data_IF_178116267738
#
_entry.id   IF_178116267738
#
_cell.length_a   1.000
_cell.length_b   1.000
_cell.length_c   1.000
_cell.angle_alpha   90.00
_cell.angle_beta   90.00
_cell.angle_gamma   90.00
#
_symmetry.space_group_name_H-M   'P 1'
#
loop_
_entity.id
_entity.type
_entity.pdbx_description
1 polymer ?
#
# COMPACT_ATOMS: atom_id res chain seq x y z
N UNK A 1 10.68 39.55 32.45
CA UNK A 1 10.89 39.23 33.88
C UNK A 1 9.70 38.92 34.68
N UNK A 2 9.79 37.86 35.66
CA UNK A 2 8.70 37.68 36.91
C UNK A 2 7.08 37.50 36.33
N UNK A 3 6.01 37.09 36.85
CA UNK A 3 5.78 35.81 37.65
C UNK A 3 4.71 35.08 37.12
N UNK A 4 4.89 33.39 36.89
CA UNK A 4 4.24 32.60 37.39
C UNK A 4 2.68 32.83 37.32
N UNK A 5 2.09 31.78 36.43
CA UNK A 5 1.25 30.29 36.87
C UNK A 5 0.34 30.68 38.31
N UNK A 6 -0.85 30.70 37.76
CA UNK A 6 -2.14 29.43 38.33
C UNK A 6 -3.39 29.91 37.61
N UNK A 7 -4.32 28.58 37.68
CA UNK A 7 -6.09 28.58 37.92
C UNK A 7 -6.21 29.09 36.16
N UNK A 8 -7.44 27.56 35.80
CA UNK A 8 -7.97 26.96 36.55
C UNK A 8 -8.23 25.78 35.45
N UNK A 9 -8.61 24.31 35.99
CA UNK A 9 -9.31 22.75 35.99
C UNK A 9 -9.31 22.85 37.08
N UNK A 10 -11.02 22.22 36.95
CA UNK A 10 -11.96 21.69 37.66
C UNK A 10 -13.07 22.21 37.57
N UNK A 11 -14.16 21.90 36.81
CA UNK A 11 -15.33 21.91 36.87
C UNK A 11 -15.97 20.46 36.70
N UNK A 12 -15.50 19.55 37.05
CA UNK A 12 -16.99 18.28 37.04
C UNK A 12 -17.33 18.05 38.11
N UNK A 13 -18.81 18.37 38.73
CA UNK A 13 -19.85 17.95 39.96
C UNK A 13 -21.27 18.20 39.01
N UNK A 14 -21.31 16.31 39.67
CA UNK A 14 -23.09 16.12 39.41
C UNK A 14 -24.21 17.18 38.96
N UNK A 15 -25.56 16.33 38.11
CA UNK A 15 -26.25 15.57 38.79
C UNK A 15 -26.65 14.98 37.71
N UNK A 16 -26.99 13.17 37.49
CA UNK A 16 -28.35 12.63 37.30
C UNK A 16 -28.33 11.45 37.65
N UNK A 17 -28.08 10.51 38.49
CA UNK A 17 -29.36 10.06 38.86
C UNK A 17 -29.95 8.77 37.66
N UNK A 18 -30.04 7.13 37.53
CA UNK A 18 -30.80 6.54 37.18
C UNK A 18 -30.16 5.31 36.74
N UNK A 19 -30.63 3.97 37.81
CA UNK A 19 -30.59 2.96 37.51
C UNK A 19 -29.38 1.93 37.84
N UNK A 20 -28.66 1.03 38.96
CA UNK A 20 -27.82 0.06 38.98
C UNK A 20 -28.41 -1.48 38.17
N UNK A 21 -27.85 -2.60 38.55
CA UNK A 21 -26.77 -3.05 38.96
C UNK A 21 -26.65 -4.45 37.75
N UNK A 22 -25.54 -4.77 37.48
CA UNK A 22 -24.74 -6.42 38.04
C UNK A 22 -23.63 -5.90 37.12
N UNK A 23 -22.52 -5.91 38.15
CA UNK A 23 -21.39 -7.33 38.80
C UNK A 23 -21.81 -8.74 37.79
N UNK A 24 -20.20 -8.48 37.30
CA UNK A 24 -19.08 -9.51 37.97
C UNK A 24 -17.93 -9.09 37.04
N UNK A 25 -16.52 -8.62 37.02
CA UNK A 25 -15.16 -9.20 37.64
C UNK A 25 -14.91 -10.36 36.84
N UNK A 26 -13.62 -10.56 36.66
CA UNK A 26 -12.86 -11.44 36.66
C UNK A 26 -11.39 -11.11 35.29
N UNK A 27 -10.04 -10.31 36.08
CA UNK A 27 -8.97 -10.42 36.95
C UNK A 27 -8.56 -11.57 37.19
N UNK A 28 -7.42 -11.81 36.32
CA UNK A 28 -6.56 -12.36 36.80
C UNK A 28 -5.70 -14.00 35.73
N UNK A 29 -4.46 -13.76 35.88
CA UNK A 29 -3.16 -14.51 35.94
C UNK A 29 -2.47 -14.91 34.30
N UNK A 30 -1.26 -14.28 34.29
CA UNK A 30 0.13 -15.08 34.03
C UNK A 30 -0.06 -16.17 34.22
N UNK A 31 0.52 -17.47 33.57
CA UNK A 31 1.54 -18.16 33.91
C UNK A 31 1.71 -18.85 32.63
N UNK A 32 3.39 -18.83 32.94
CA UNK A 32 4.21 -19.46 31.93
C UNK A 32 4.36 -20.94 32.38
N UNK A 33 5.11 -21.42 31.37
CA UNK A 33 5.98 -22.91 31.61
C UNK A 33 5.20 -24.00 30.52
N UNK A 34 6.57 -24.26 28.88
CA UNK A 34 7.87 -24.96 29.04
C UNK A 34 7.02 -26.28 29.52
N UNK A 35 6.67 -27.46 28.80
CA UNK A 35 7.07 -28.99 28.54
C UNK A 35 8.05 -29.78 27.46
N UNK A 36 9.06 -29.49 27.36
CA UNK A 36 10.07 -30.42 26.65
C UNK A 36 10.08 -31.52 26.77
N UNK A 37 9.15 -32.78 25.41
CA UNK A 37 9.63 -34.22 25.33
C UNK A 37 10.41 -34.68 24.48
N UNK A 38 11.78 -34.99 24.92
CA UNK A 38 12.51 -35.71 23.97
C UNK A 38 11.95 -37.17 23.77
N UNK A 39 11.48 -38.01 22.93
CA UNK A 39 11.87 -39.12 22.55
C UNK A 39 13.24 -39.57 21.11
N UNK A 40 13.87 -40.55 21.28
CA UNK A 40 14.72 -41.20 20.73
C UNK A 40 14.17 -42.11 20.02
N UNK A 41 14.82 -42.04 19.06
CA UNK A 41 13.93 -43.57 18.15
C UNK A 41 15.02 -43.81 16.86
N UNK A 42 16.61 -44.43 17.42
CA UNK A 42 17.07 -44.32 16.16
C UNK A 42 16.57 -45.72 15.42
N UNK A 43 16.11 -46.40 14.42
CA UNK A 43 16.52 -47.47 13.74
C UNK A 43 16.62 -47.37 12.23
N UNK A 44 17.87 -48.20 11.72
CA UNK A 44 18.17 -48.92 10.39
C UNK A 44 17.57 -49.14 9.67
N UNK A 45 18.26 -48.71 8.27
CA UNK A 45 17.43 -49.29 7.25
C UNK A 45 18.47 -49.26 6.10
N UNK A 46 19.28 -50.03 5.79
CA UNK A 46 20.33 -49.90 4.55
C UNK A 46 19.52 -50.68 2.92
N UNK A 47 19.77 -49.52 2.52
CA UNK A 47 18.98 -50.42 0.69
C UNK A 47 19.17 -48.55 -0.30
N UNK A 48 20.68 -49.12 -0.09
CA UNK A 48 21.59 -47.90 -1.64
C UNK A 48 20.71 -48.13 -2.95
N UNK A 49 20.26 -48.07 -3.46
CA UNK A 49 20.01 -47.51 -5.22
C UNK A 49 20.60 -46.64 -5.56
N UNK A 50 21.73 -46.50 -6.20
CA UNK A 50 22.71 -45.74 -6.70
C UNK A 50 22.12 -45.48 -7.87
N UNK A 51 21.49 -45.03 -8.46
CA UNK A 51 21.17 -44.27 -9.74
C UNK A 51 21.78 -42.40 -9.63
N UNK A 52 23.01 -42.90 -10.16
CA UNK A 52 23.52 -41.51 -10.65
C UNK A 52 22.93 -40.33 -11.60
N UNK A 53 21.94 -39.70 -10.69
CA UNK A 53 21.45 -38.50 -11.50
C UNK A 53 22.46 -37.64 -11.46
N UNK A 54 23.16 -37.01 -12.99
CA UNK A 54 23.52 -35.67 -13.27
C UNK A 54 23.04 -34.57 -12.12
N UNK A 55 23.74 -34.34 -11.44
CA UNK A 55 23.71 -33.25 -10.80
C UNK A 55 23.27 -31.54 -11.36
N UNK A 56 22.20 -31.29 -11.50
CA UNK A 56 21.50 -30.04 -11.95
C UNK A 56 21.66 -29.16 -10.77
N UNK A 57 22.60 -28.33 -10.92
CA UNK A 57 22.98 -27.40 -9.53
C UNK A 57 21.62 -26.78 -9.30
N UNK A 58 20.49 -26.95 -8.38
CA UNK A 58 19.48 -26.77 -7.63
C UNK A 58 20.26 -25.29 -7.02
N UNK A 59 19.97 -24.16 -7.90
CA UNK A 59 20.12 -22.89 -7.24
C UNK A 59 18.78 -22.99 -6.26
N UNK A 60 19.79 -23.10 -5.32
CA UNK A 60 18.49 -22.04 -4.12
C UNK A 60 18.35 -20.86 -4.16
N UNK A 61 17.21 -20.79 -4.55
CA UNK A 61 16.72 -19.38 -4.62
C UNK A 61 16.24 -18.62 -2.80
N UNK A 62 17.10 -18.38 -2.81
CA UNK A 62 17.09 -17.65 -1.30
C UNK A 62 15.67 -16.32 -0.94
N UNK A 63 15.10 -17.34 -0.24
CA UNK A 63 13.44 -16.52 0.42
C UNK A 63 14.22 -15.13 0.89
N UNK A 64 15.04 -14.58 0.68
CA UNK A 64 15.36 -13.46 1.19
C UNK A 64 15.25 -11.97 0.46
N UNK A 65 14.90 -12.28 -1.27
CA UNK A 65 14.22 -11.60 -1.89
C UNK A 65 13.70 -10.98 -1.97
N UNK A 66 12.83 -11.55 -2.02
CA UNK A 66 11.06 -11.64 -2.02
C UNK A 66 10.74 -10.45 -0.69
N UNK A 67 11.20 -10.22 0.36
CA UNK A 67 10.88 -8.98 1.38
C UNK A 67 11.57 -7.72 1.22
N UNK A 68 12.58 -8.12 0.38
CA UNK A 68 13.42 -6.50 -0.24
C UNK A 68 12.53 -5.80 -1.07
N UNK A 69 11.59 -6.25 -1.80
CA UNK A 69 11.10 -6.03 -2.78
C UNK A 69 10.02 -4.97 -2.02
N UNK A 70 8.90 -5.35 -1.19
CA UNK A 70 8.11 -3.96 -0.24
C UNK A 70 8.34 -3.21 0.33
N UNK A 71 9.90 -3.25 0.99
CA UNK A 71 10.68 -2.30 1.55
C UNK A 71 10.83 -0.70 0.51
N UNK A 72 11.09 -1.15 -0.98
CA UNK A 72 11.38 -0.06 -1.51
C UNK A 72 10.03 0.91 -2.13
N UNK A 73 10.32 2.12 -2.30
CA UNK A 73 8.96 2.95 -3.13
C UNK A 73 8.56 2.05 -4.07
N UNK A 74 7.22 2.67 -4.41
CA UNK A 74 6.22 2.28 -5.31
C UNK A 74 6.73 2.41 -6.82
N UNK A 75 7.19 3.06 -6.99
CA UNK A 75 7.56 4.02 -8.07
C UNK A 75 8.97 2.87 -8.42
N UNK A 76 9.43 2.36 -7.62
CA UNK A 76 10.78 1.66 -7.98
C UNK A 76 10.50 -0.27 -7.75
N UNK A 77 8.99 -0.70 -7.41
CA UNK A 77 8.44 -1.86 -7.86
C UNK A 77 8.45 -2.08 -8.98
N UNK A 78 8.46 -3.55 -9.16
CA UNK A 78 8.02 -4.17 -11.19
C UNK A 78 6.31 -3.46 -10.83
N UNK A 79 5.58 -2.83 -12.01
CA UNK A 79 4.11 -2.48 -11.92
C UNK A 79 3.48 -3.80 -11.78
N UNK A 80 2.45 -3.26 -11.31
CA UNK A 80 1.17 -4.18 -10.53
C UNK A 80 -0.26 -3.64 -10.31
N UNK A 81 -0.75 -4.15 -11.07
CA UNK A 81 -2.58 -3.33 -10.38
C UNK A 81 -2.86 -4.45 -9.34
N UNK A 82 -4.37 -3.71 -8.95
CA UNK A 82 -4.86 -4.70 -7.94
C UNK A 82 -6.63 -4.78 -8.32
N UNK A 83 -6.99 -5.85 -8.36
CA UNK A 83 -8.56 -6.10 -8.60
C UNK A 83 -8.98 -6.71 -7.21
N UNK A 84 -9.60 -5.73 -6.53
CA UNK A 84 -10.98 -5.82 -5.42
C UNK A 84 -12.38 -6.69 -5.97
N UNK A 85 -12.07 -7.94 -5.40
CA UNK A 85 -13.61 -8.96 -5.41
C UNK A 85 -14.73 -8.21 -4.39
N UNK A 86 -15.65 -8.76 -4.94
CA UNK A 86 -17.20 -8.39 -4.40
C UNK A 86 -16.98 -9.50 -3.24
N UNK A 87 -17.86 -8.72 -1.90
CA UNK A 87 -18.05 -9.54 -0.69
C UNK A 87 -18.63 -10.99 -0.60
N UNK A 88 -19.57 -11.29 -1.68
CA UNK A 88 -19.16 -12.91 -2.16
C UNK A 88 -18.40 -13.74 -2.45
N UNK A 89 -17.15 -13.20 -3.00
CA UNK A 89 -15.86 -13.84 -3.40
C UNK A 89 -14.76 -12.89 -1.50
N UNK A 90 -15.24 -13.12 -0.69
CA UNK A 90 -14.24 -12.39 0.50
C UNK A 90 -14.01 -10.66 0.41
N UNK A 91 -14.32 -10.53 -0.58
CA UNK A 91 -13.64 -8.60 -0.61
C UNK A 91 -12.10 -8.81 -0.60
N UNK A 92 -11.84 -10.26 -1.42
CA UNK A 92 -10.51 -10.20 -1.63
C UNK A 92 -9.77 -9.06 -2.23
N UNK A 93 -8.64 -8.90 -2.20
CA UNK A 93 -7.52 -7.97 -3.24
C UNK A 93 -6.59 -8.76 -3.56
N UNK A 94 -6.53 -8.43 -5.05
CA UNK A 94 -5.81 -9.72 -5.45
C UNK A 94 -4.53 -8.72 -6.57
N UNK A 95 -2.98 -9.15 -5.97
CA UNK A 95 -2.33 -8.16 -6.87
C UNK A 95 -2.08 -9.12 -8.12
N UNK A 96 -1.78 -8.25 -9.24
CA UNK A 96 -2.14 -9.21 -10.53
C UNK A 96 -0.87 -8.38 -11.56
N UNK A 97 -0.34 -9.07 -12.81
CA UNK A 97 0.29 -8.53 -13.46
C UNK A 97 -0.33 -7.41 -14.46
N UNK A 98 -0.13 -6.36 -14.74
CA UNK A 98 -0.45 -5.15 -15.16
C UNK A 98 -1.43 -5.31 -16.03
N UNK A 99 -2.92 -5.06 -16.29
CA UNK A 99 -3.86 -5.91 -17.30
C UNK A 99 -3.76 -5.00 -18.67
N UNK A 100 -4.04 -5.37 -19.83
CA UNK A 100 -3.88 -5.14 -21.11
C UNK A 100 -5.00 -4.19 -21.19
N UNK A 101 -4.25 -2.76 -21.52
CA UNK A 101 -5.02 -1.27 -21.12
C UNK A 101 -5.95 -1.37 -23.32
N UNK A 102 -6.65 -0.36 -23.90
CA UNK A 102 -7.43 -0.30 -22.68
C UNK A 102 -8.50 -0.58 -22.10
N UNK A 103 -8.85 -0.69 -20.60
CA UNK A 103 -10.31 -1.11 -19.86
C UNK A 103 -11.54 -0.44 -20.49
N UNK A 104 -12.69 -1.84 -20.49
CA UNK A 104 -13.95 -1.26 -20.69
C UNK A 104 -14.85 -0.47 -20.10
N UNK A 105 -14.49 1.00 -20.01
CA UNK A 105 -15.69 1.95 -19.52
C UNK A 105 -16.65 1.66 -18.85
N UNK A 106 -17.38 0.76 -19.48
CA UNK A 106 -18.60 0.40 -18.95
C UNK A 106 -18.88 -1.39 -19.48
N UNK A 107 -18.00 -2.28 -18.32
CA UNK A 107 -18.23 -3.89 -18.96
C UNK A 107 -19.76 -4.22 -18.87
N UNK A 108 -19.64 -5.38 -19.96
CA UNK A 108 -21.20 -6.18 -19.52
C UNK A 108 -21.26 -6.75 -18.16
N UNK A 109 -21.61 -6.74 -17.54
CA UNK A 109 -21.97 -7.79 -16.16
C UNK A 109 -21.27 -9.47 -16.30
N UNK A 110 -21.99 -9.87 -17.65
CA UNK A 110 -21.50 -11.17 -18.46
C UNK A 110 -19.84 -11.04 -18.73
N UNK A 111 -19.30 -10.10 -19.43
CA UNK A 111 -18.07 -10.45 -19.33
C UNK A 111 -17.11 -10.65 -18.97
N UNK A 112 -15.86 -11.42 -18.90
CA UNK A 112 -14.99 -11.60 -18.11
C UNK A 112 -13.76 -10.96 -18.18
N UNK A 113 -12.98 -10.58 -17.26
CA UNK A 113 -11.79 -9.83 -17.18
C UNK A 113 -10.37 -11.18 -16.91
N UNK A 114 -9.71 -11.21 -17.98
CA UNK A 114 -8.60 -12.52 -17.87
C UNK A 114 -7.55 -11.18 -17.10
N UNK A 115 -6.49 -11.93 -16.61
CA UNK A 115 -5.61 -11.46 -15.44
C UNK A 115 -4.63 -13.09 -15.01
N UNK A 116 -3.05 -12.63 -14.87
CA UNK A 116 -2.04 -13.53 -14.22
C UNK A 116 -2.05 -12.75 -13.12
N UNK A 117 -2.25 -13.88 -11.71
CA UNK A 117 -1.66 -13.70 -10.58
C UNK A 117 -0.39 -13.15 -10.42
N UNK A 118 0.19 -12.24 -9.93
CA UNK A 118 1.80 -11.05 -9.80
C UNK A 118 2.59 -12.48 -9.56
N UNK A 119 2.28 -13.69 -8.36
CA UNK A 119 3.17 -14.77 -8.10
C UNK A 119 3.35 -15.70 -9.00
N UNK A 120 2.00 -15.93 -9.96
CA UNK A 120 1.30 -17.15 -10.92
C UNK A 120 1.28 -16.59 -12.09
N UNK A 121 2.41 -16.21 -12.99
CA UNK A 121 2.16 -15.63 -14.14
C UNK A 121 1.95 -16.40 -15.22
N UNK A 122 2.37 -17.60 -14.58
CA UNK A 122 2.19 -19.26 -15.92
C UNK A 122 0.81 -19.32 -15.65
N UNK A 123 -0.32 -18.78 -14.96
CA UNK A 123 -1.69 -18.94 -14.86
C UNK A 123 -2.40 -18.14 -15.10
N UNK A 124 -3.79 -18.35 -15.83
CA UNK A 124 -4.36 -17.48 -16.05
C UNK A 124 -5.61 -17.83 -15.23
N UNK A 125 -6.32 -16.34 -14.95
CA UNK A 125 -7.54 -16.50 -14.20
C UNK A 125 -8.29 -15.70 -14.68
N UNK A 126 -9.60 -15.88 -14.57
CA UNK A 126 -11.00 -15.38 -15.72
C UNK A 126 -11.74 -14.88 -14.43
N UNK A 127 -12.81 -13.52 -14.27
CA UNK A 127 -13.40 -13.68 -13.29
C UNK A 127 -14.48 -12.78 -13.92
N UNK A 128 -15.75 -12.91 -13.90
CA UNK A 128 -16.86 -12.00 -14.09
C UNK A 128 -16.61 -10.36 -13.95
N UNK A 129 -17.06 -9.28 -14.87
CA UNK A 129 -17.23 -8.08 -14.01
C UNK A 129 -17.91 -7.80 -13.27
N UNK A 130 -18.95 -8.57 -13.36
CA UNK A 130 -20.11 -8.71 -11.84
C UNK A 130 -19.30 -8.82 -10.38
N UNK A 131 -18.44 -9.47 -10.30
CA UNK A 131 -17.81 -10.02 -9.46
C UNK A 131 -16.40 -8.97 -8.85
N UNK A 132 -16.57 -7.98 -9.66
CA UNK A 132 -15.11 -6.63 -9.89
C UNK A 132 -15.67 -5.77 -8.95
N UNK A 133 -15.03 -5.23 -7.87
CA UNK A 133 -15.50 -4.14 -7.21
C UNK A 133 -14.99 -2.49 -7.64
N UNK A 134 -13.38 -3.37 -7.82
CA UNK A 134 -12.55 -1.91 -8.14
C UNK A 134 -11.41 -2.43 -9.45
N UNK A 135 -10.87 -1.89 -9.99
CA UNK A 135 -9.86 -2.13 -10.69
C UNK A 135 -8.77 -0.80 -10.38
N UNK A 136 -7.86 -1.52 -9.79
CA UNK A 136 -6.64 -0.05 -9.47
C UNK A 136 -5.27 -0.61 -10.12
N UNK A 137 -4.84 0.83 -11.37
CA UNK A 137 -3.98 0.68 -12.19
C UNK A 137 -2.73 0.66 -11.30
N UNK A 138 -1.57 0.58 -11.43
CA UNK A 138 -0.42 1.02 -10.84
C UNK A 138 0.00 2.34 -10.97
N UNK A 139 -0.46 2.95 -12.09
CA UNK A 139 -0.58 4.60 -12.53
C UNK A 139 -0.81 5.24 -11.64
N UNK A 140 -2.02 5.19 -11.24
CA UNK A 140 -2.88 5.54 -10.51
C UNK A 140 -2.68 5.21 -9.08
N UNK A 141 -2.01 4.36 -8.49
CA UNK A 141 -1.68 4.32 -7.59
C UNK A 141 -0.51 4.97 -7.49
N UNK A 142 0.43 5.21 -8.30
CA UNK A 142 1.52 6.17 -8.34
C UNK A 142 0.59 7.33 -8.12
N UNK A 143 0.07 7.93 -8.62
CA UNK A 143 -0.56 9.08 -8.51
C UNK A 143 -1.17 9.84 -6.91
N UNK A 144 -2.03 8.50 -6.54
CA UNK A 144 -2.10 9.06 -5.68
C UNK A 144 -1.07 9.08 -4.12
N UNK A 145 -0.80 8.33 -4.01
CA UNK A 145 1.21 8.19 -3.76
C UNK A 145 1.06 9.69 -3.48
N UNK A 146 1.85 10.56 -4.82
CA UNK A 146 1.97 11.63 -4.84
C UNK A 146 1.33 12.68 -4.37
N UNK A 147 -0.48 12.34 -4.44
CA UNK A 147 -1.02 13.05 -3.75
C UNK A 147 -0.95 13.11 -2.47
N UNK A 148 -0.87 11.98 -1.44
CA UNK A 148 -0.87 11.83 -0.34
C UNK A 148 0.51 12.73 0.10
N UNK A 149 1.74 11.96 -0.49
CA UNK A 149 3.03 13.05 0.11
C UNK A 149 3.14 14.17 0.25
N UNK A 150 2.17 14.88 -1.10
CA UNK A 150 2.12 16.60 -1.16
C UNK A 150 1.42 16.68 -0.20
N UNK A 151 0.18 16.25 0.29
CA UNK A 151 -0.80 16.34 1.46
C UNK A 151 -0.04 16.66 2.95
N UNK A 152 1.40 15.59 3.17
CA UNK A 152 1.75 15.46 4.35
C UNK A 152 3.36 16.63 3.78
N UNK A 153 3.43 17.30 3.16
CA UNK A 153 4.09 18.26 2.91
C UNK A 153 5.77 17.65 2.50
N UNK A 154 5.97 16.61 2.11
CA UNK A 154 7.02 15.52 1.76
C UNK A 154 7.02 15.75 0.00
N UNK A 155 7.47 16.82 -0.17
CA UNK A 155 7.17 17.43 -1.83
C UNK A 155 8.63 16.56 -2.55
N UNK A 156 9.53 16.81 -1.81
CA UNK A 156 10.82 15.93 -2.56
C UNK A 156 10.30 14.54 -3.23
N UNK A 157 9.98 13.46 -2.10
CA UNK A 157 9.12 12.38 -2.77
C UNK A 157 8.30 12.26 -3.47
N UNK A 158 7.28 13.48 -3.09
CA UNK A 158 5.87 13.75 -4.24
C UNK A 158 6.28 13.53 -5.15
N UNK A 159 7.61 14.69 -5.45
CA UNK A 159 8.07 14.87 -7.18
C UNK A 159 8.74 13.41 -7.72
N UNK A 160 9.17 12.58 -7.07
CA UNK A 160 10.04 11.55 -7.37
C UNK A 160 8.97 10.68 -7.69
N UNK A 161 7.64 10.19 -7.71
CA UNK A 161 6.62 9.66 -7.83
C UNK A 161 5.85 10.26 -8.98
N UNK A 162 5.92 11.75 -9.04
CA UNK A 162 5.11 12.67 -10.43
C UNK A 162 6.03 12.36 -11.78
N UNK A 163 7.34 12.39 -11.24
CA UNK A 163 8.17 12.14 -12.40
C UNK A 163 8.64 10.88 -13.21
N UNK A 164 8.06 9.76 -11.99
CA UNK A 164 7.93 8.42 -12.34
C UNK A 164 6.96 8.35 -13.45
N UNK A 165 5.72 9.17 -13.35
CA UNK A 165 4.47 8.52 -13.83
C UNK A 165 4.48 9.83 -15.52
N UNK A 166 5.23 10.94 -14.94
CA UNK A 166 5.50 12.39 -16.18
C UNK A 166 6.32 11.21 -17.24
N UNK A 167 7.02 10.53 -16.72
CA UNK A 167 8.24 9.67 -18.08
C UNK A 167 7.59 8.52 -18.12
N UNK A 168 6.63 7.60 -17.91
CA UNK A 168 6.50 6.58 -18.39
C UNK A 168 5.07 6.23 -18.29
N UNK A 169 4.34 7.53 -18.04
CA UNK A 169 2.61 7.10 -18.05
C UNK A 169 1.78 9.01 -18.22
N UNK A 170 2.74 9.57 -19.72
CA UNK A 170 2.26 10.96 -19.51
C UNK A 170 0.84 11.63 -19.61
N UNK A 171 -0.14 10.43 -20.25
CA UNK A 171 -1.46 10.43 -20.83
C UNK A 171 -2.30 9.64 -19.60
N UNK A 172 -1.58 9.55 -18.42
CA UNK A 172 -2.80 9.28 -17.60
C UNK A 172 -3.95 10.16 -16.74
N UNK A 173 -5.26 9.96 -16.54
CA UNK A 173 -6.30 10.35 -16.42
C UNK A 173 -5.99 11.34 -15.03
N UNK A 174 -6.19 12.51 -14.58
CA UNK A 174 -5.97 12.75 -13.13
C UNK A 174 -4.17 13.67 -12.88
N UNK A 175 -3.51 13.14 -13.90
CA UNK A 175 -1.68 13.25 -13.72
C UNK A 175 -1.75 15.07 -13.79
N UNK A 176 -2.34 15.89 -14.71
CA UNK A 176 -2.27 17.15 -14.49
C UNK A 176 -2.53 17.43 -13.14
N UNK A 177 -3.80 17.14 -12.65
CA UNK A 177 -4.48 17.83 -11.50
C UNK A 177 -3.47 17.99 -10.32
N UNK A 178 -2.88 16.52 -9.87
CA UNK A 178 -2.07 15.68 -9.30
C UNK A 178 -0.88 16.98 -9.15
N UNK A 179 0.06 17.24 -10.60
CA UNK A 179 1.30 17.78 -10.85
C UNK A 179 0.77 19.51 -10.29
N UNK A 180 -0.44 19.86 -10.39
CA UNK A 180 -1.23 21.32 -10.37
C UNK A 180 -0.55 21.55 -8.90
N UNK A 181 -1.41 20.97 -7.95
CA UNK A 181 -1.57 20.59 -6.47
C UNK A 181 -0.89 20.28 -6.23
N UNK A 182 0.53 19.87 -6.63
CA UNK A 182 1.87 19.55 -5.98
C UNK A 182 2.58 21.34 -6.36
N UNK A 183 2.36 21.96 -7.37
CA UNK A 183 2.95 22.80 -7.61
C UNK A 183 2.87 24.00 -6.62
N UNK A 184 1.04 24.25 -6.50
CA UNK A 184 0.69 25.09 -5.69
C UNK A 184 0.86 24.89 -4.38
N UNK A 185 0.73 23.76 -3.62
CA UNK A 185 1.52 23.69 -2.30
C UNK A 185 2.82 23.38 -1.82
N UNK A 186 3.64 23.01 -2.69
CA UNK A 186 4.84 23.89 -2.73
C UNK A 186 5.29 25.09 -2.65
N UNK A 187 4.33 26.25 -3.39
CA UNK A 187 4.44 27.40 -3.55
C UNK A 187 4.73 27.50 -2.67
N UNK A 188 3.23 27.52 -2.09
CA UNK A 188 2.69 27.83 -0.68
C UNK A 188 3.68 27.72 0.38
N UNK A 189 4.45 26.90 0.62
CA UNK A 189 5.15 26.63 1.43
C UNK A 189 6.75 26.87 1.05
N UNK A 190 6.91 26.94 -0.08
CA UNK A 190 7.75 27.93 -0.32
C UNK A 190 8.41 29.64 -0.25
N UNK A 191 7.09 30.28 0.02
CA UNK A 191 6.30 31.66 0.12
C UNK A 191 6.26 31.79 1.67
N UNK A 192 6.16 30.96 2.40
CA UNK A 192 6.16 30.91 3.79
C UNK A 192 7.66 31.07 4.24
N UNK A 193 8.47 30.04 3.75
CA UNK A 193 10.06 30.48 4.12
C UNK A 193 10.91 31.09 3.40
N UNK A 194 10.26 31.99 2.50
CA UNK A 194 10.85 33.57 1.89
C UNK A 194 11.24 33.26 0.45
N UNK A 195 11.03 31.80 0.39
CA UNK A 195 12.04 31.70 -1.17
C UNK A 195 11.25 32.01 -2.82
N UNK A 196 11.00 33.38 -2.68
CA UNK A 196 10.30 34.12 -3.50
C UNK A 196 10.78 33.64 -5.25
N UNK A 197 12.13 33.30 -5.62
CA UNK A 197 12.23 32.56 -6.44
C UNK A 197 11.66 31.40 -7.18
N UNK A 198 11.79 30.47 -6.40
CA UNK A 198 11.41 28.95 -6.59
C UNK A 198 9.69 29.46 -6.56
N UNK A 199 9.06 30.01 -5.56
CA UNK A 199 7.90 30.65 -5.56
C UNK A 199 7.42 30.71 -6.89
N UNK A 200 8.22 32.10 -7.49
CA UNK A 200 8.04 32.29 -9.08
C UNK A 200 8.47 31.10 -9.95
N UNK A 201 9.44 30.34 -9.81
CA UNK A 201 9.56 29.25 -10.65
C UNK A 201 8.01 28.34 -10.69
N UNK A 202 7.53 27.86 -9.78
CA UNK A 202 6.37 27.12 -9.82
C UNK A 202 4.84 28.29 -10.33
N UNK A 203 5.15 28.71 -9.82
CA UNK A 203 3.67 29.50 -10.29
C UNK A 203 3.93 29.85 -12.04
N UNK A 204 5.23 30.18 -12.48
CA UNK A 204 5.17 30.16 -13.69
C UNK A 204 4.72 28.88 -14.92
N UNK A 205 5.08 28.14 -13.77
CA UNK A 205 5.14 26.33 -14.71
C UNK A 205 3.70 26.13 -14.48
N UNK A 206 2.84 26.44 -13.38
CA UNK A 206 1.62 25.92 -12.56
C UNK A 206 0.86 26.85 -14.04
N UNK A 207 1.12 28.39 -14.50
CA UNK A 207 0.64 28.92 -15.33
C UNK A 207 0.73 28.46 -16.48
N UNK A 208 1.87 27.76 -17.33
CA UNK A 208 2.26 27.10 -18.19
C UNK A 208 1.12 26.30 -18.51
N UNK A 209 1.11 25.21 -17.54
CA UNK A 209 0.68 23.73 -17.44
C UNK A 209 -1.27 24.35 -17.07
N UNK A 210 -1.56 25.30 -16.82
CA UNK A 210 -3.60 25.83 -16.48
C UNK A 210 -3.77 27.27 -16.95
N UNK A 211 -3.74 27.55 -18.24
CA UNK A 211 -3.88 28.39 -18.85
C UNK A 211 -4.95 29.17 -18.70
#
# INVERSE_FOLDING_TARGET
>A
MERLFVFVQAMICLTDRGNHPRRSAHCVWLWAAVMAIACGGAIVGSGRYAFAQPAGEAVAIDDEEAEAEDTRPLYQREPFDLIKLDEANAGEVIKVVPVKRPLPKNPSPTATLEFSRFDQRNRKYQVPWRNIVEVKLFESMLVEEAQRLTNEKQYDEAYRFLEHVMNYYPQHPGLQEAVNEFLLNNAVEAFRQKKYIEVFSMLEELHQNSP
#
